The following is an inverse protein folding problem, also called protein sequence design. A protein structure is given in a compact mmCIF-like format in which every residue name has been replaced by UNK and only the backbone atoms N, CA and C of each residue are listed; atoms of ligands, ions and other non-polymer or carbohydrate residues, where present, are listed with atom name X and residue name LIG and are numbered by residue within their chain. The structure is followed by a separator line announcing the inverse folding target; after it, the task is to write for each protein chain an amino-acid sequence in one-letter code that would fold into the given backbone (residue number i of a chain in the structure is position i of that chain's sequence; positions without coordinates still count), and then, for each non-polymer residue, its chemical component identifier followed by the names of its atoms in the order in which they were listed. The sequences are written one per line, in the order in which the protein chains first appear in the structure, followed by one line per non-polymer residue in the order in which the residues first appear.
data_IF_677243874194
#
_entry.id   IF_677243874194
#
_cell.length_a   1.000
_cell.length_b   1.000
_cell.length_c   1.000
_cell.angle_alpha   90.00
_cell.angle_beta   90.00
_cell.angle_gamma   90.00
#
_symmetry.space_group_name_H-M   'P 1'
#
loop_
_entity.id
_entity.type
_entity.pdbx_description
1 polymer ?
#
# COMPACT_ATOMS: atom_id res chain seq x y z
N UNK A 1 -3.65 26.64 -1.59
CA UNK A 1 -3.49 26.31 -0.08
C UNK A 1 -4.26 26.58 0.84
N UNK A 2 -4.57 25.33 1.65
CA UNK A 2 -4.89 26.39 2.80
C UNK A 2 -4.72 26.74 3.65
N UNK A 3 -3.29 27.53 4.24
CA UNK A 3 -3.17 28.17 4.97
C UNK A 3 -2.39 29.71 4.34
N UNK A 4 -3.17 29.92 3.14
CA UNK A 4 -2.17 31.03 2.37
C UNK A 4 -0.78 31.69 2.89
N UNK A 5 -0.06 30.58 2.92
CA UNK A 5 1.65 30.89 3.36
C UNK A 5 2.10 30.66 1.44
N UNK A 6 3.52 31.42 1.33
CA UNK A 6 4.49 31.37 0.47
C UNK A 6 5.47 30.82 0.67
N UNK A 7 6.83 30.17 0.47
CA UNK A 7 7.80 29.58 0.15
C UNK A 7 8.06 28.14 -0.32
N UNK A 8 8.66 27.93 0.01
CA UNK A 8 9.13 26.11 0.22
C UNK A 8 8.86 25.31 0.66
N UNK A 9 9.12 23.80 0.28
CA UNK A 9 9.25 22.40 0.84
C UNK A 9 10.62 21.98 0.16
N UNK A 10 11.84 21.42 0.67
CA UNK A 10 12.79 20.54 0.21
C UNK A 10 12.60 19.42 1.17
N UNK A 11 13.72 18.28 0.07
CA UNK A 11 13.33 17.27 1.26
C UNK A 11 15.28 17.23 1.31
N UNK A 12 16.21 16.86 2.28
CA UNK A 12 17.08 17.68 3.05
C UNK A 12 17.82 15.64 2.91
N UNK A 13 17.34 14.61 2.64
CA UNK A 13 17.72 13.17 2.70
C UNK A 13 17.66 12.96 4.42
N UNK A 14 18.74 12.59 4.73
CA UNK A 14 18.93 11.81 6.31
C UNK A 14 18.54 13.46 7.09
N UNK A 15 18.99 14.68 7.01
CA UNK A 15 18.86 15.81 7.56
C UNK A 15 17.08 15.92 7.62
N UNK A 16 16.31 14.97 6.88
CA UNK A 16 14.47 15.84 7.12
C UNK A 16 13.98 16.25 5.91
N UNK A 17 12.97 17.24 6.31
CA UNK A 17 12.69 17.73 5.72
C UNK A 17 12.47 19.54 5.72
N UNK A 18 12.89 20.29 5.34
CA UNK A 18 13.61 21.81 5.37
C UNK A 18 11.99 22.34 4.31
N UNK A 19 11.13 23.39 5.73
CA UNK A 19 10.09 24.10 5.11
C UNK A 19 10.25 25.20 5.55
N UNK A 20 10.53 26.51 4.24
CA UNK A 20 10.59 27.79 4.91
C UNK A 20 9.36 28.69 4.51
N UNK A 21 9.06 29.13 5.34
CA UNK A 21 7.16 29.65 4.88
C UNK A 21 7.40 31.15 5.65
N UNK A 22 6.35 32.22 4.92
CA UNK A 22 6.31 33.45 5.29
C UNK A 22 4.59 33.56 4.69
N UNK A 23 4.36 34.54 5.94
CA UNK A 23 2.68 35.25 5.90
C UNK A 23 2.43 35.71 7.16
N UNK A 24 1.51 35.67 7.56
CA UNK A 24 0.57 36.23 8.88
C UNK A 24 0.88 35.28 9.93
N UNK A 25 1.08 35.77 11.36
CA UNK A 25 1.71 34.79 12.34
C UNK A 25 0.64 34.15 12.88
N UNK A 26 -0.41 34.16 11.98
CA UNK A 26 -1.98 32.85 12.92
C UNK A 26 -2.01 32.06 11.38
N UNK A 27 -1.49 33.03 10.71
CA UNK A 27 -1.46 31.13 9.47
C UNK A 27 -0.29 30.46 9.34
N UNK A 28 0.78 30.88 9.98
CA UNK A 28 2.34 30.30 10.30
C UNK A 28 1.81 29.37 11.73
N UNK A 29 0.60 29.90 12.64
CA UNK A 29 0.51 28.83 13.89
C UNK A 29 -0.54 27.87 13.31
N UNK A 30 -1.31 28.00 12.65
CA UNK A 30 -2.51 27.21 12.03
C UNK A 30 -1.75 26.11 11.31
N UNK A 31 -0.78 26.34 10.30
CA UNK A 31 0.28 25.58 9.84
C UNK A 31 0.80 24.24 10.29
N UNK A 32 1.85 24.64 11.48
CA UNK A 32 2.11 24.53 12.55
C UNK A 32 0.72 23.35 13.54
N UNK A 33 -0.02 23.13 13.60
CA UNK A 33 -0.82 22.34 13.86
C UNK A 33 -1.38 21.57 13.04
N UNK A 34 -2.09 21.94 12.11
CA UNK A 34 -1.78 20.71 10.95
C UNK A 34 -1.15 19.81 10.54
N UNK A 35 0.40 20.55 10.99
CA UNK A 35 1.56 19.67 10.52
C UNK A 35 1.43 18.50 11.73
N UNK A 36 0.89 18.89 12.92
CA UNK A 36 1.37 17.78 14.21
C UNK A 36 0.21 16.97 13.71
N UNK A 37 -1.04 17.67 14.13
CA UNK A 37 -2.51 16.92 13.99
C UNK A 37 -3.19 16.29 12.66
N UNK A 38 -3.06 16.63 11.42
CA UNK A 38 -3.26 16.58 9.94
C UNK A 38 -2.81 15.80 9.12
N UNK A 39 -0.95 14.91 10.09
CA UNK A 39 -0.35 14.77 9.40
C UNK A 39 -1.00 13.69 7.99
N UNK A 40 -0.54 13.14 6.91
CA UNK A 40 -0.45 11.29 6.80
C UNK A 40 -0.73 10.74 7.35
N UNK A 41 -1.34 9.57 7.48
CA UNK A 41 -0.99 8.90 7.95
C UNK A 41 0.12 7.67 8.60
N UNK A 42 0.45 7.94 7.89
CA UNK A 42 2.08 6.51 7.87
C UNK A 42 3.14 8.05 7.89
N UNK A 43 2.74 9.14 7.89
CA UNK A 43 4.48 10.26 8.53
C UNK A 43 4.31 10.16 9.83
N UNK A 44 5.65 9.68 10.71
CA UNK A 44 6.61 9.98 11.34
C UNK A 44 7.18 11.08 11.67
N UNK A 45 6.62 11.81 12.22
CA UNK A 45 7.08 13.72 12.46
C UNK A 45 8.32 13.25 14.36
N UNK A 46 9.35 12.92 13.92
CA UNK A 46 10.19 12.62 15.72
C UNK A 46 10.45 13.97 15.94
N UNK A 47 10.56 14.95 15.17
CA UNK A 47 10.67 16.44 15.87
C UNK A 47 10.64 17.80 14.70
N UNK A 48 10.31 18.52 15.45
CA UNK A 48 9.58 19.98 14.35
C UNK A 48 10.37 20.58 15.69
N UNK A 49 11.43 21.62 14.29
CA UNK A 49 12.47 22.58 15.10
C UNK A 49 11.84 23.78 14.47
N UNK A 50 11.76 24.89 14.58
CA UNK A 50 11.42 26.12 14.17
C UNK A 50 12.08 27.12 14.77
N UNK A 51 12.59 28.10 13.49
CA UNK A 51 13.48 29.71 13.77
C UNK A 51 13.19 30.49 13.11
N UNK A 52 13.02 31.62 14.03
CA UNK A 52 12.85 32.39 12.88
C UNK A 52 13.84 33.17 11.70
N UNK A 53 13.62 33.49 10.80
CA UNK A 53 14.51 34.12 9.65
C UNK A 53 14.14 35.58 9.16
N UNK A 54 15.04 35.99 9.33
CA UNK A 54 15.35 37.55 8.12
C UNK A 54 14.85 37.58 6.89
N UNK A 55 13.93 37.69 6.46
CA UNK A 55 13.63 37.92 5.27
C UNK A 55 14.44 38.00 4.42
N UNK A 56 15.00 37.79 3.53
CA UNK A 56 16.36 37.47 2.53
C UNK A 56 15.74 37.27 1.04
N UNK A 57 14.15 36.52 0.99
CA UNK A 57 13.72 36.15 -0.37
C UNK A 57 13.05 36.19 -0.25
N UNK A 58 11.85 37.50 -1.69
CA UNK A 58 10.52 37.24 -1.41
C UNK A 58 9.82 36.34 -2.36
N UNK A 59 8.86 35.56 -1.80
CA UNK A 59 8.63 33.89 -2.31
C UNK A 59 7.03 34.47 -3.23
N UNK A 60 6.30 34.33 -4.10
CA UNK A 60 5.03 34.89 -4.70
C UNK A 60 4.26 33.73 -4.42
N UNK A 61 4.54 32.25 -4.30
CA UNK A 61 4.07 31.41 -4.00
C UNK A 61 4.30 30.34 -3.09
N UNK A 62 4.20 28.81 -2.79
CA UNK A 62 4.36 28.02 -2.12
C UNK A 62 5.00 26.61 -3.03
N UNK A 63 6.17 26.87 -3.13
CA UNK A 63 6.93 25.72 -3.83
C UNK A 63 7.18 24.29 -3.39
N UNK A 64 7.61 23.05 -4.16
CA UNK A 64 8.04 22.13 -3.56
C UNK A 64 9.91 22.37 -4.81
N UNK A 65 10.65 22.59 -3.75
CA UNK A 65 11.97 22.73 -4.31
C UNK A 65 12.89 21.29 -4.78
N UNK A 66 13.35 21.45 -5.33
CA UNK A 66 14.73 20.13 -6.11
C UNK A 66 15.65 19.88 -4.43
N UNK A 67 14.93 18.16 -4.23
CA UNK A 67 15.93 18.00 -3.10
C UNK A 67 17.47 18.21 -2.88
N UNK A 68 18.12 18.56 -2.18
CA UNK A 68 19.61 18.95 -2.42
C UNK A 68 20.14 17.34 -2.50
N UNK A 69 21.35 17.29 -3.55
CA UNK A 69 21.99 16.05 -4.13
C UNK A 69 23.34 16.49 -2.76
N UNK A 70 23.34 16.77 -2.17
CA UNK A 70 24.69 17.18 -1.29
C UNK A 70 24.63 16.08 -0.13
N UNK A 71 23.57 15.64 0.19
CA UNK A 71 24.13 14.73 1.73
C UNK A 71 24.23 13.04 1.11
N UNK A 72 25.38 11.99 1.41
CA UNK A 72 25.78 10.92 0.65
C UNK A 72 24.52 10.29 1.01
N UNK A 73 24.28 9.23 0.67
CA UNK A 73 22.84 8.62 0.44
C UNK A 73 22.83 7.35 1.82
N UNK A 74 23.97 7.46 2.82
CA UNK A 74 23.76 6.88 4.24
C UNK A 74 22.80 7.33 5.10
N UNK A 75 21.70 6.43 4.90
CA UNK A 75 20.40 6.04 6.21
C UNK A 75 19.40 6.70 5.40
N UNK A 76 18.97 6.80 3.91
CA UNK A 76 17.67 6.45 3.70
C UNK A 76 16.90 5.96 4.22
N UNK A 77 15.82 5.70 4.40
CA UNK A 77 14.82 4.64 5.38
C UNK A 77 14.12 4.28 4.00
N UNK A 78 14.26 2.84 3.93
CA UNK A 78 13.15 2.38 2.61
C UNK A 78 12.14 2.43 3.21
N UNK A 79 10.87 2.80 2.68
CA UNK A 79 9.41 2.52 3.04
C UNK A 79 9.07 1.61 2.94
N UNK A 80 8.46 0.61 3.93
CA UNK A 80 8.05 -0.61 3.63
C UNK A 80 6.56 -0.74 2.81
N UNK A 81 6.22 -1.80 2.55
CA UNK A 81 4.84 -1.96 1.97
C UNK A 81 3.84 -1.95 2.90
N UNK A 82 2.85 -1.77 2.48
CA UNK A 82 1.52 -0.86 3.53
C UNK A 82 0.23 -1.56 2.73
N UNK A 83 -0.41 -2.50 3.73
CA UNK A 83 -2.10 -2.65 3.22
C UNK A 83 -2.65 -1.80 2.66
N UNK A 84 -3.82 -2.31 1.79
CA UNK A 84 -4.26 -1.29 1.14
C UNK A 84 -5.33 -0.52 2.65
N UNK A 85 -5.59 0.95 2.44
CA UNK A 85 -6.15 1.77 2.86
C UNK A 85 -7.65 1.58 2.51
N UNK A 86 -8.20 2.29 3.81
CA UNK A 86 -9.53 2.33 3.36
C UNK A 86 -10.44 2.81 2.25
N UNK A 87 -10.06 3.97 2.18
CA UNK A 87 -10.15 4.66 0.58
C UNK A 87 -10.00 4.12 -0.73
N UNK A 88 -9.10 3.49 -0.67
CA UNK A 88 -8.71 2.46 -1.81
C UNK A 88 -9.47 1.17 -2.20
N UNK A 89 -9.96 0.61 -0.93
CA UNK A 89 -10.63 -0.28 -0.39
C UNK A 89 -12.31 0.23 -1.13
N UNK A 90 -12.75 1.39 -0.55
CA UNK A 90 -14.11 1.66 -1.09
C UNK A 90 -13.53 2.03 -2.66
N UNK A 91 -12.58 2.68 -3.44
CA UNK A 91 -12.77 2.52 -4.62
C UNK A 91 -12.65 1.90 -5.17
N UNK A 92 -11.57 0.26 -5.07
CA UNK A 92 -11.97 -0.97 -5.34
C UNK A 92 -13.22 -1.87 -5.38
N UNK A 93 -14.42 -1.43 -4.94
CA UNK A 93 -15.45 -1.62 -4.98
C UNK A 93 -16.14 -1.01 -5.23
N UNK A 94 -16.53 0.29 -5.61
CA UNK A 94 -17.17 1.43 -6.10
C UNK A 94 -17.11 1.52 -7.82
N UNK A 95 -18.25 0.24 -8.55
CA UNK A 95 -18.38 0.54 -9.72
C UNK A 95 -18.28 1.16 -10.74
N UNK A 96 -18.46 2.77 -10.17
CA UNK A 96 -18.30 4.04 -11.34
C UNK A 96 -16.93 4.35 -10.98
N UNK A 97 -15.93 3.84 -9.55
CA UNK A 97 -14.56 4.47 -10.33
C UNK A 97 -13.62 3.68 -10.99
N UNK A 98 -12.50 4.47 -11.63
CA UNK A 98 -11.75 3.72 -12.67
C UNK A 98 -11.11 2.81 -12.61
N UNK A 99 -10.75 2.30 -10.77
CA UNK A 99 -10.22 1.42 -10.39
C UNK A 99 -11.10 0.53 -10.10
N UNK A 100 -12.35 0.27 -10.08
CA UNK A 100 -12.74 -0.59 -9.68
C UNK A 100 -12.40 -2.12 -10.16
N UNK A 101 -12.53 -3.43 -9.43
CA UNK A 101 -12.48 -4.42 -9.47
C UNK A 101 -10.81 -4.47 -9.52
N UNK A 102 -9.87 -3.42 -9.63
CA UNK A 102 -8.67 -3.37 -9.77
C UNK A 102 -7.13 -3.51 -8.80
N UNK A 103 -6.99 -5.35 -8.65
CA UNK A 103 -5.92 -5.58 -7.88
C UNK A 103 -4.83 -4.82 -7.88
N UNK A 104 -4.31 -3.70 -8.44
CA UNK A 104 -3.03 -3.17 -8.42
C UNK A 104 -3.29 -1.68 -7.76
N UNK A 105 -4.72 -1.39 -6.92
CA UNK A 105 -5.11 0.21 -6.32
C UNK A 105 -3.71 -0.06 -5.45
N UNK A 106 -3.27 1.94 -5.57
CA UNK A 106 -2.82 2.07 -4.84
C UNK A 106 -2.53 3.55 -4.62
N UNK A 107 -1.98 4.32 -3.24
CA UNK A 107 -2.05 5.89 -3.08
C UNK A 107 -0.61 6.05 -2.20
N UNK A 108 -0.58 7.55 -2.13
CA UNK A 108 0.60 7.87 -1.60
C UNK A 108 0.75 7.01 -0.25
N UNK A 109 -0.65 6.68 0.94
CA UNK A 109 -0.83 6.22 2.22
C UNK A 109 -0.30 4.46 1.84
N UNK A 110 -1.32 4.08 1.00
CA UNK A 110 -1.16 2.53 0.41
C UNK A 110 -0.33 1.69 -0.60
N UNK A 111 -0.70 0.70 -0.55
CA UNK A 111 0.25 -0.15 -1.55
C UNK A 111 1.79 -0.49 -1.64
N UNK A 112 2.80 -1.35 -2.51
CA UNK A 112 4.16 -1.88 -2.62
C UNK A 112 4.60 -0.85 -2.58
N UNK A 113 6.14 -0.59 -1.93
CA UNK A 113 7.12 0.22 -1.72
C UNK A 113 8.54 -0.39 -1.60
N UNK A 114 8.59 -1.23 -1.02
CA UNK A 114 10.13 -2.06 -0.81
C UNK A 114 10.56 -2.81 -1.43
N UNK A 115 9.50 -3.53 -2.06
CA UNK A 115 8.73 -4.76 -3.22
C UNK A 115 9.20 -4.52 -4.45
N UNK A 116 9.01 -2.95 -4.68
CA UNK A 116 9.18 -2.38 -5.79
C UNK A 116 10.42 -1.70 -6.27
N UNK A 117 11.06 -1.25 -4.92
CA UNK A 117 12.50 -0.47 -5.62
C UNK A 117 13.17 -1.72 -5.97
N UNK A 118 14.11 -0.66 -6.89
CA UNK A 118 15.14 -1.10 -7.49
C UNK A 118 16.55 -0.78 -7.47
N UNK A 119 16.07 0.65 -7.13
CA UNK A 119 17.49 1.54 -6.32
C UNK A 119 16.60 2.68 -5.73
N UNK A 120 17.89 3.59 -4.72
CA UNK A 120 17.25 4.65 -4.38
C UNK A 120 17.88 5.92 -5.25
N UNK A 121 16.82 6.72 -5.10
CA UNK A 121 16.16 7.33 -4.22
C UNK A 121 14.38 6.70 -4.41
N UNK A 122 13.81 6.77 -3.91
CA UNK A 122 12.26 6.16 -4.16
C UNK A 122 11.34 7.08 -4.57
N UNK A 123 11.68 6.98 -6.35
CA UNK A 123 11.45 7.92 -7.11
C UNK A 123 10.65 6.27 -8.13
N UNK A 124 9.59 6.77 -9.01
CA UNK A 124 8.76 5.80 -10.09
C UNK A 124 10.16 5.12 -11.36
N UNK A 125 11.00 6.38 -11.48
CA UNK A 125 12.31 5.73 -12.29
C UNK A 125 12.97 4.75 -11.78
N UNK A 126 12.90 4.34 -10.64
CA UNK A 126 13.88 3.88 -9.69
C UNK A 126 13.52 2.75 -8.98
N UNK A 127 12.25 2.12 -9.90
CA UNK A 127 11.12 1.23 -9.11
C UNK A 127 10.76 0.03 -10.41
N UNK A 128 10.09 -1.08 -10.26
CA UNK A 128 9.87 -1.85 -11.26
C UNK A 128 8.45 -0.90 -11.83
N UNK A 129 8.03 0.05 -11.66
CA UNK A 129 7.17 0.37 -11.93
C UNK A 129 7.25 1.51 -13.31
N UNK A 130 8.77 1.59 -13.28
CA UNK A 130 9.17 2.18 -14.93
C UNK A 130 9.01 1.64 -16.44
N UNK A 131 8.41 0.23 -15.85
CA UNK A 131 8.03 -0.12 -17.09
C UNK A 131 5.95 -0.48 -17.23
N UNK A 132 5.58 0.61 -16.58
CA UNK A 132 4.39 1.14 -16.61
C UNK A 132 4.06 2.13 -16.40
N UNK A 133 4.30 3.47 -17.83
CA UNK A 133 4.36 4.48 -18.04
C UNK A 133 2.96 4.93 -18.08
N UNK A 134 2.67 6.29 -16.81
CA UNK A 134 1.48 6.43 -16.49
C UNK A 134 0.58 6.92 -17.95
N UNK A 135 -0.70 6.28 -18.25
CA UNK A 135 -2.10 7.04 -19.37
C UNK A 135 -2.07 8.54 -18.21
N UNK A 136 -3.11 9.39 -19.31
CA UNK A 136 -2.75 10.75 -18.88
C UNK A 136 -3.96 10.67 -17.40
N UNK A 137 -4.98 10.02 -17.10
CA UNK A 137 -5.21 10.11 -16.14
C UNK A 137 -4.53 9.66 -14.86
N UNK A 138 -4.50 8.82 -14.91
CA UNK A 138 -2.76 8.75 -13.57
C UNK A 138 -1.51 9.44 -13.61
N UNK A 139 -1.52 10.56 -14.70
CA UNK A 139 -0.58 11.30 -14.76
C UNK A 139 -0.96 12.65 -14.11
N UNK A 140 -2.60 12.81 -14.15
CA UNK A 140 -3.03 14.35 -13.60
C UNK A 140 -3.22 14.17 -12.47
N UNK A 141 -3.44 12.95 -12.00
CA UNK A 141 -3.90 12.86 -10.25
C UNK A 141 -1.90 12.55 -9.88
N UNK A 142 -1.04 12.12 -10.21
CA UNK A 142 0.14 12.12 -10.14
C UNK A 142 0.68 13.64 -9.74
N UNK A 143 0.16 14.55 -10.67
CA UNK A 143 0.89 15.76 -10.83
C UNK A 143 -0.15 16.92 -10.16
N UNK A 144 -1.24 16.87 -9.53
CA UNK A 144 -2.58 17.15 -8.77
C UNK A 144 -2.05 17.25 -6.98
N UNK A 145 -1.60 18.00 -6.42
CA UNK A 145 -1.51 18.60 -5.19
C UNK A 145 -2.16 18.25 -4.19
N UNK A 146 -3.87 18.06 -4.82
CA UNK A 146 -4.97 18.20 -4.18
C UNK A 146 -5.25 16.98 -3.99
N UNK A 147 -4.63 15.86 -5.20
CA UNK A 147 -5.15 14.39 -5.18
C UNK A 147 -4.61 13.36 -3.85
N UNK A 148 -4.93 12.47 -3.70
CA UNK A 148 -4.43 11.55 -2.62
C UNK A 148 -3.40 10.15 -3.30
N UNK A 149 -3.43 10.73 -4.38
CA UNK A 149 -2.02 10.34 -5.44
C UNK A 149 -0.76 10.77 -5.88
N UNK A 150 -0.82 12.27 -5.57
CA UNK A 150 0.05 13.18 -6.05
C UNK A 150 1.39 12.66 -5.21
N UNK A 151 2.26 12.40 -6.37
CA UNK A 151 3.63 11.89 -6.40
C UNK A 151 3.62 10.57 -5.75
N UNK A 152 2.21 9.95 -5.85
CA UNK A 152 1.97 7.99 -5.61
C UNK A 152 2.99 7.84 -6.66
N UNK A 153 4.16 6.90 -6.29
CA UNK A 153 5.34 6.29 -7.22
C UNK A 153 4.89 4.78 -8.19
N UNK A 154 3.79 4.15 -7.35
CA UNK A 154 3.50 3.19 -7.30
C UNK A 154 2.07 2.87 -8.59
N UNK A 155 1.15 4.61 -8.34
CA UNK A 155 -0.11 4.79 -9.08
C UNK A 155 0.08 4.19 -10.56
N UNK A 156 -0.88 3.57 -10.70
CA UNK A 156 -1.61 2.89 -11.80
C UNK A 156 -3.28 2.21 -12.37
N UNK A 157 -3.98 2.46 -12.81
CA UNK A 157 -4.67 1.94 -13.11
C UNK A 157 -5.04 0.72 -14.26
N UNK A 158 -6.05 0.26 -14.61
CA UNK A 158 -6.14 -0.86 -15.48
C UNK A 158 -5.90 -0.84 -16.98
N UNK A 159 -6.12 0.65 -17.02
CA UNK A 159 -5.31 1.01 -18.16
C UNK A 159 -3.94 0.96 -18.72
N UNK A 160 -3.34 1.30 -17.33
CA UNK A 160 -1.87 1.45 -17.61
C UNK A 160 -0.93 0.60 -16.79
N UNK A 161 -1.02 0.06 -15.67
CA UNK A 161 -0.60 -0.84 -15.00
C UNK A 161 -0.51 -2.45 -15.00
N UNK A 162 0.21 -2.50 -13.81
CA UNK A 162 0.03 -4.82 -14.47
C UNK A 162 -1.16 -4.75 -14.52
N UNK A 163 -1.39 -6.35 -15.22
CA UNK A 163 -2.51 -7.12 -15.24
C UNK A 163 -2.24 -8.25 -15.04
N UNK A 164 -3.32 -8.83 -14.34
CA UNK A 164 -3.62 -10.20 -13.85
C UNK A 164 -3.64 -11.14 -14.75
N UNK A 165 -3.01 -12.53 -15.09
CA UNK A 165 -3.27 -13.36 -15.98
C UNK A 165 -3.70 -15.03 -14.99
N UNK A 166 -3.89 -15.61 -15.96
CA UNK A 166 -3.78 -16.92 -15.27
C UNK A 166 -3.40 -17.81 -16.64
N UNK A 167 -2.50 -18.98 -15.63
CA UNK A 167 -1.80 -20.47 -16.52
C UNK A 167 -2.28 -21.28 -16.40
N UNK A 168 -2.01 -22.63 -16.96
CA UNK A 168 -1.68 -23.75 -16.79
C UNK A 168 -0.17 -23.81 -15.95
N UNK A 169 -0.62 -24.98 -15.42
CA UNK A 169 1.12 -25.57 -14.86
C UNK A 169 2.16 -25.95 -15.79
N UNK A 170 2.16 -25.87 -17.18
CA UNK A 170 3.16 -25.45 -17.93
C UNK A 170 3.44 -24.77 -18.42
N UNK A 171 2.89 -23.63 -17.77
CA UNK A 171 2.72 -21.76 -18.03
C UNK A 171 2.25 -21.31 -19.19
N UNK A 172 1.54 -22.17 -19.89
CA UNK A 172 -0.14 -21.59 -21.08
C UNK A 172 -0.82 -20.70 -20.54
N UNK A 173 -0.89 -20.02 -20.77
CA UNK A 173 -2.00 -18.78 -21.01
C UNK A 173 -3.53 -19.11 -20.72
N UNK A 174 -4.25 -18.70 -20.37
CA UNK A 174 -5.76 -19.30 -19.82
C UNK A 174 -6.30 -18.24 -20.47
N UNK A 175 -6.87 -18.05 -21.81
CA UNK A 175 -8.19 -16.86 -22.36
C UNK A 175 -9.09 -17.09 -21.60
N UNK A 176 -8.70 -16.01 -20.55
CA UNK A 176 -10.38 -15.89 -19.84
C UNK A 176 -10.47 -14.53 -19.68
N UNK A 177 -11.99 -13.47 -19.22
CA UNK A 177 -11.99 -12.61 -19.10
C UNK A 177 -11.58 -12.07 -17.63
N UNK A 178 -11.64 -13.13 -16.88
CA UNK A 178 -11.27 -12.71 -15.32
C UNK A 178 -10.27 -13.40 -14.61
N UNK A 179 -9.14 -13.42 -15.08
CA UNK A 179 -8.24 -14.29 -13.80
C UNK A 179 -8.52 -14.82 -12.86
N UNK A 180 -8.86 -13.54 -12.09
CA UNK A 180 -9.07 -13.48 -10.38
C UNK A 180 -10.27 -14.24 -10.28
N UNK A 181 -11.45 -13.70 -10.56
CA UNK A 181 -12.44 -14.59 -10.67
C UNK A 181 -12.67 -15.87 -11.08
N UNK A 182 -11.75 -16.29 -12.25
CA UNK A 182 -11.64 -17.90 -12.47
C UNK A 182 -10.92 -18.26 -11.49
N UNK A 183 -9.39 -18.12 -11.11
CA UNK A 183 -8.62 -18.77 -9.89
C UNK A 183 -9.52 -19.12 -8.60
N UNK A 184 -10.63 -18.30 -8.21
CA UNK A 184 -11.45 -18.08 -7.41
C UNK A 184 -12.81 -19.21 -7.51
N UNK A 185 -12.70 -19.48 -8.69
CA UNK A 185 -13.55 -20.75 -8.75
C UNK A 185 -12.61 -21.75 -8.72
N UNK A 186 -11.91 -21.58 -9.29
CA UNK A 186 -11.06 -23.23 -9.31
C UNK A 186 -10.62 -23.55 -7.61
N UNK A 187 -9.94 -22.34 -6.78
CA UNK A 187 -10.11 -22.64 -5.55
C UNK A 187 -11.45 -23.29 -4.49
N UNK A 188 -12.71 -22.86 -5.44
CA UNK A 188 -13.92 -23.25 -4.22
C UNK A 188 -14.04 -24.42 -4.89
N UNK A 189 -13.85 -25.30 -5.96
CA UNK A 189 -13.82 -26.55 -6.63
C UNK A 189 -12.72 -27.33 -5.78
N UNK A 190 -12.07 -26.95 -5.46
CA UNK A 190 -10.59 -27.28 -4.72
C UNK A 190 -9.35 -28.00 -4.86
N UNK A 191 -9.52 -27.32 -6.28
CA UNK A 191 -7.93 -26.90 -6.82
C UNK A 191 -6.98 -26.34 -5.62
N UNK A 192 -5.47 -26.32 -6.09
CA UNK A 192 -4.31 -25.41 -5.30
C UNK A 192 -4.12 -24.69 -6.32
N UNK A 193 -4.24 -23.02 -5.83
CA UNK A 193 -3.84 -22.08 -7.39
C UNK A 193 -2.43 -21.60 -6.72
N UNK A 194 -1.44 -21.23 -7.30
CA UNK A 194 -0.05 -20.80 -7.14
C UNK A 194 -0.41 -19.60 -7.70
N UNK A 195 -0.81 -18.47 -6.42
CA UNK A 195 -0.81 -16.57 -6.84
C UNK A 195 0.34 -16.03 -6.61
N UNK A 196 1.15 -15.58 -7.41
CA UNK A 196 2.21 -14.73 -7.72
C UNK A 196 1.61 -12.55 -6.90
N UNK A 197 1.87 -13.08 -5.84
CA UNK A 197 2.04 -11.83 -5.00
C UNK A 197 3.07 -10.83 -4.98
N UNK A 198 3.30 -9.50 -4.62
CA UNK A 198 4.49 -8.70 -4.41
C UNK A 198 5.48 -9.02 -4.09
N UNK A 199 5.51 -10.09 -3.14
CA UNK A 199 7.58 -10.45 -2.41
C UNK A 199 7.34 -11.93 -3.12
N UNK A 200 6.62 -12.51 -3.57
CA UNK A 200 6.45 -14.23 -4.13
C UNK A 200 5.62 -14.96 -4.65
N UNK A 201 5.32 -16.19 -4.24
CA UNK A 201 4.44 -17.40 -4.95
C UNK A 201 3.56 -17.51 -3.30
N UNK A 202 1.99 -17.30 -3.42
CA UNK A 202 1.12 -18.01 -2.45
C UNK A 202 0.64 -19.53 -2.83
N UNK A 203 0.75 -20.59 -2.33
CA UNK A 203 -0.05 -21.38 -2.99
C UNK A 203 -1.26 -21.61 -1.57
N UNK A 204 -2.07 -21.68 -2.69
CA UNK A 204 -4.04 -21.32 -1.68
C UNK A 204 -4.47 -22.34 -2.20
N UNK A 205 -5.35 -22.66 -0.98
CA UNK A 205 -6.53 -23.83 -1.49
C UNK A 205 -7.92 -23.12 -0.35
N UNK A 206 -8.96 -23.61 -0.67
CA UNK A 206 -9.62 -24.04 0.02
C UNK A 206 -9.42 -24.28 1.57
N UNK A 207 -9.85 -23.64 2.44
CA UNK A 207 -10.00 -23.77 4.37
C UNK A 207 -11.32 -25.23 4.58
N UNK A 208 -12.65 -25.26 3.71
CA UNK A 208 -13.56 -25.68 4.24
C UNK A 208 -13.75 -27.37 2.99
N UNK A 209 -12.37 -27.60 2.64
CA UNK A 209 -12.80 -29.29 2.21
C UNK A 209 -11.42 -29.60 2.54
N UNK A 210 -11.43 -30.78 3.21
CA UNK A 210 -10.05 -31.50 4.08
C UNK A 210 -8.92 -32.28 2.30
N UNK A 211 -9.73 -32.33 1.60
CA UNK A 211 -9.00 -33.01 0.03
C UNK A 211 -7.66 -32.23 -0.55
N UNK A 212 -8.33 -30.78 -0.74
CA UNK A 212 -7.06 -29.90 -0.84
C UNK A 212 -6.26 -29.77 0.08
N UNK A 213 -6.01 -29.31 1.57
CA UNK A 213 -5.36 -29.00 2.23
C UNK A 213 -4.30 -30.48 2.73
N UNK A 214 -5.03 -31.81 2.48
CA UNK A 214 -4.37 -33.21 2.61
C UNK A 214 -3.04 -32.86 1.51
N UNK A 215 -3.69 -32.79 0.50
CA UNK A 215 -2.94 -32.71 -0.97
C UNK A 215 -1.67 -31.31 -0.74
N UNK A 216 -1.81 -30.26 -0.22
CA UNK A 216 -1.08 -28.79 -0.40
C UNK A 216 -0.22 -29.70 0.86
N UNK A 217 -0.27 -30.24 1.97
CA UNK A 217 0.09 -30.24 3.11
C UNK A 217 1.08 -31.80 2.75
N UNK A 218 0.62 -32.22 2.14
CA UNK A 218 2.20 -33.39 1.80
C UNK A 218 2.66 -32.89 0.38
N UNK A 219 2.59 -31.69 -0.55
CA UNK A 219 3.15 -31.33 -1.65
C UNK A 219 4.31 -30.71 -0.91
N UNK A 220 3.76 -30.04 0.31
CA UNK A 220 5.26 -28.74 0.98
C UNK A 220 5.80 -29.75 1.99
N UNK A 221 5.70 -30.88 2.19
CA UNK A 221 6.34 -31.86 3.17
C UNK A 221 5.66 -31.28 4.46
N UNK A 222 4.64 -30.47 5.03
CA UNK A 222 4.84 -29.92 6.23
C UNK A 222 3.61 -30.85 6.92
N UNK A 223 3.90 -31.72 7.97
CA UNK A 223 3.33 -32.72 9.13
C UNK A 223 2.65 -31.97 9.78
N UNK A 224 3.45 -30.48 10.31
CA UNK A 224 2.46 -30.38 11.86
C UNK A 224 2.01 -28.72 12.02
N UNK A 225 3.16 -27.75 11.02
CA UNK A 225 2.70 -26.57 11.03
C UNK A 225 1.97 -26.27 10.60
N UNK A 226 1.51 -25.37 11.11
CA UNK A 226 -0.05 -24.74 10.58
C UNK A 226 0.13 -23.94 9.39
N UNK A 227 -0.68 -23.68 8.85
CA UNK A 227 -1.30 -22.61 7.94
C UNK A 227 -1.55 -21.22 8.00
N UNK A 228 -1.23 -20.34 7.31
CA UNK A 228 -1.86 -19.30 7.81
C UNK A 228 -3.29 -19.22 6.89
N UNK A 229 -4.22 -18.77 7.35
CA UNK A 229 -5.48 -18.76 6.66
C UNK A 229 -5.77 -17.09 6.59
N UNK A 230 -6.78 -17.08 5.58
CA UNK A 230 -6.59 -15.67 5.27
C UNK A 230 -8.46 -15.59 4.59
N UNK A 231 -8.96 -14.27 5.78
CA UNK A 231 -10.44 -14.27 5.38
C UNK A 231 -10.78 -12.87 4.80
N UNK A 232 -12.23 -12.68 5.14
CA UNK A 232 -12.45 -11.68 3.76
C UNK A 232 -12.48 -9.97 4.61
N UNK A 233 -13.41 -10.85 6.30
CA UNK A 233 -13.36 -9.29 7.43
C UNK A 233 -13.35 -10.28 8.79
N UNK A 234 -13.27 -9.46 9.24
CA UNK A 234 -13.40 -9.74 10.86
C UNK A 234 -14.58 -10.99 11.30
N UNK A 235 -16.24 -10.38 10.69
CA UNK A 235 -17.22 -10.93 11.41
C UNK A 235 -16.93 -12.41 10.76
N UNK A 236 -15.83 -12.65 9.41
CA UNK A 236 -16.00 -14.21 9.09
C UNK A 236 -15.15 -14.37 10.15
N UNK A 237 -14.28 -13.95 10.50
CA UNK A 237 -12.85 -14.20 11.55
C UNK A 237 -13.59 -14.77 12.70
N UNK A 238 -14.60 -14.14 13.10
CA UNK A 238 -15.50 -14.17 14.22
C UNK A 238 -16.43 -15.88 14.56
N UNK A 239 -16.67 -16.30 13.36
CA UNK A 239 -17.02 -17.53 13.30
C UNK A 239 -16.59 -18.80 13.33
N UNK A 240 -14.67 -18.97 13.40
CA UNK A 240 -14.22 -19.93 14.05
C UNK A 240 -13.34 -19.41 14.44
N UNK A 241 -12.76 -18.31 15.01
CA UNK A 241 -11.62 -17.84 15.63
C UNK A 241 -12.16 -16.66 16.83
N UNK A 242 -11.41 -17.25 17.92
CA UNK A 242 -11.75 -15.90 19.04
C UNK A 242 -10.47 -14.86 19.37
N UNK A 243 -10.93 -13.81 19.07
CA UNK A 243 -10.07 -12.85 19.44
C UNK A 243 -10.78 -11.61 20.04
N UNK A 244 -9.90 -10.76 20.51
CA UNK A 244 -10.48 -9.26 21.52
C UNK A 244 -9.92 -8.17 20.45
N UNK A 245 -9.72 -7.08 21.04
CA UNK A 245 -9.66 -5.89 20.69
C UNK A 245 -8.25 -5.49 19.94
N UNK A 246 -7.22 -6.02 20.91
CA UNK A 246 -5.91 -5.72 19.85
C UNK A 246 -4.91 -6.98 19.18
N UNK A 247 -6.10 -7.87 19.19
CA UNK A 247 -5.66 -8.50 17.97
C UNK A 247 -7.06 -8.21 16.82
N UNK A 248 -8.01 -7.52 17.02
CA UNK A 248 -8.49 -6.91 15.70
C UNK A 248 -7.88 -6.20 15.38
N UNK A 249 -7.10 -4.80 16.23
CA UNK A 249 -5.95 -3.31 16.13
C UNK A 249 -4.79 -4.64 14.90
N UNK A 250 -3.76 -5.62 15.10
CA UNK A 250 -3.41 -5.85 14.89
C UNK A 250 -3.56 -6.44 13.23
N UNK A 251 -4.27 -6.68 12.69
CA UNK A 251 -5.50 -7.68 11.87
C UNK A 251 -5.79 -6.74 11.26
N UNK A 252 -6.14 -5.45 11.55
CA UNK A 252 -6.42 -4.67 10.41
C UNK A 252 -5.30 -3.07 10.05
N UNK A 253 -4.73 -3.65 11.31
CA UNK A 253 -3.78 -2.49 11.13
C UNK A 253 -2.79 -2.47 9.78
N UNK A 254 -1.91 -1.34 9.37
CA UNK A 254 -1.48 -1.16 7.83
C UNK A 254 -0.28 -2.22 7.43
N UNK A 255 0.06 -2.62 8.62
CA UNK A 255 1.51 -4.34 8.08
C UNK A 255 0.36 -5.32 8.05
N UNK A 256 -0.85 -5.51 8.26
CA UNK A 256 -1.25 -6.43 8.62
C UNK A 256 -0.83 -8.08 8.98
N UNK A 257 -0.03 -8.49 9.69
CA UNK A 257 1.03 -9.19 10.27
C UNK A 257 0.16 -10.87 10.01
N UNK A 258 0.49 -11.64 10.35
CA UNK A 258 0.07 -13.05 10.61
C UNK A 258 -0.20 -13.42 12.15
N UNK A 259 -1.46 -13.42 12.80
CA UNK A 259 -2.00 -13.14 13.90
C UNK A 259 -2.33 -14.52 14.75
N UNK A 260 -1.88 -15.39 15.40
CA UNK A 260 -2.42 -16.66 16.13
C UNK A 260 -3.26 -16.41 17.08
N UNK A 261 -4.83 -17.52 16.91
CA UNK A 261 -5.65 -16.98 17.46
C UNK A 261 -6.04 -18.67 18.10
N UNK A 262 -6.86 -18.49 19.12
CA UNK A 262 -7.85 -19.52 19.75
C UNK A 262 -8.57 -19.59 18.32
N UNK A 263 -9.06 -20.94 18.40
CA UNK A 263 -10.33 -21.63 17.63
C UNK A 263 -11.47 -21.27 18.76
N UNK A 264 -12.48 -20.86 17.69
CA UNK A 264 -13.54 -21.06 18.45
C UNK A 264 -14.82 -22.51 18.79
N UNK A 265 -15.42 -22.78 19.71
CA UNK A 265 -16.22 -23.65 19.80
C UNK A 265 -16.65 -24.05 18.65
N UNK A 266 -17.31 -23.36 17.66
CA UNK A 266 -17.58 -23.30 16.67
C UNK A 266 -16.77 -24.27 15.27
N UNK A 267 -15.85 -24.14 15.46
CA UNK A 267 -14.42 -24.28 13.98
C UNK A 267 -15.21 -25.37 13.41
N UNK A 268 -14.72 -24.95 12.30
CA UNK A 268 -15.51 -25.58 11.51
C UNK A 268 -14.10 -25.89 9.66
N UNK A 269 -12.84 -25.18 9.96
CA UNK A 269 -11.80 -25.35 8.73
C UNK A 269 -11.58 -26.61 8.86
N UNK A 270 -10.99 -26.81 7.90
CA UNK A 270 -10.11 -28.27 7.69
C UNK A 270 -8.87 -28.19 8.42
N UNK A 271 -8.35 -29.20 8.86
CA UNK A 271 -7.14 -29.45 9.85
C UNK A 271 -5.52 -29.76 8.78
#
# INVERSE_FOLDING_TARGET
MKNKLKGYVRNMGDAGVEIVITGKKGDIDNFLKDLRENKPSLAKIHRVTTSAMKETEKYDDFTISVSSRKTELSGSVIPPDVAICDQCLLELKAESNPRYDYFFITCTDCGPRFTTIERLPYDRKNTTMKAFPMCDFCREEYKDSSDRRFHAQTVACTNCGPEAYLTENNGSVIDVKSPIREAAAHLSEGSIVAIKGYGGFHLVCTTTKEKPLIRLRATKHRKQKPFAVMTHSLEVLKTFAEFGDREAELLTSYIRPIVVLRKSENYFLSE
#
